data_IF_357469907165
#
_entry.id   IF_357469907165
#
_cell.length_a   1.000
_cell.length_b   1.000
_cell.length_c   1.000
_cell.angle_alpha   90.00
_cell.angle_beta   90.00
_cell.angle_gamma   90.00
#
_symmetry.space_group_name_H-M   'P 1'
#
loop_
_entity.id
_entity.type
_entity.pdbx_description
1 polymer ?
#
# COMPACT_ATOMS: atom_id res chain seq x y z
N UNK A 1 10.46 -6.00 -20.74
CA UNK A 1 9.91 -5.33 -19.22
C UNK A 1 9.23 -6.42 -18.57
N UNK A 2 9.38 -7.04 -19.33
CA UNK A 2 8.69 -8.55 -17.98
C UNK A 2 9.54 -9.22 -16.98
N UNK A 3 11.58 -8.84 -17.49
CA UNK A 3 12.46 -9.27 -16.78
C UNK A 3 12.26 -8.53 -15.27
N UNK A 4 12.12 -7.10 -15.54
CA UNK A 4 12.58 -6.30 -14.74
C UNK A 4 10.89 -6.27 -13.37
N UNK A 5 10.02 -6.65 -13.70
CA UNK A 5 8.76 -7.05 -13.26
C UNK A 5 9.41 -8.20 -11.91
N UNK A 6 9.61 -9.32 -12.89
CA UNK A 6 9.80 -10.36 -12.43
C UNK A 6 11.34 -10.34 -11.04
N UNK A 7 12.25 -9.17 -11.66
CA UNK A 7 13.31 -8.88 -10.58
C UNK A 7 12.38 -8.24 -9.47
N UNK A 8 11.85 -6.95 -9.78
CA UNK A 8 11.27 -6.25 -8.38
C UNK A 8 10.29 -7.43 -7.68
N UNK A 9 8.94 -8.32 -8.27
CA UNK A 9 8.75 -8.90 -7.39
C UNK A 9 9.96 -9.99 -6.58
N UNK A 10 11.02 -10.47 -7.31
CA UNK A 10 11.77 -11.46 -5.99
C UNK A 10 12.26 -10.61 -5.06
N UNK A 11 12.50 -9.22 -5.34
CA UNK A 11 13.09 -8.63 -4.14
C UNK A 11 11.96 -8.06 -3.44
N UNK A 12 10.99 -7.93 -3.56
CA UNK A 12 10.04 -7.44 -3.02
C UNK A 12 9.84 -8.78 -1.77
N UNK A 13 9.54 -10.13 -2.29
CA UNK A 13 9.86 -11.39 -1.82
C UNK A 13 10.89 -11.50 -0.55
N UNK A 14 11.84 -11.10 -0.98
CA UNK A 14 13.36 -11.03 -0.02
C UNK A 14 12.95 -10.56 1.00
N UNK A 15 12.66 -9.09 0.78
CA UNK A 15 12.39 -8.10 1.70
C UNK A 15 11.28 -8.51 2.83
N UNK A 16 10.32 -9.03 2.21
CA UNK A 16 9.26 -9.46 3.34
C UNK A 16 9.61 -10.47 3.76
N UNK A 17 10.67 -11.60 3.67
CA UNK A 17 11.32 -12.73 4.91
C UNK A 17 11.89 -11.59 5.53
N UNK A 18 12.66 -10.80 5.47
CA UNK A 18 13.73 -9.94 5.95
C UNK A 18 12.59 -9.83 7.00
N UNK A 19 11.81 -8.81 7.05
CA UNK A 19 10.66 -8.09 7.46
C UNK A 19 10.38 -9.60 8.62
N UNK A 20 9.76 -10.45 8.30
CA UNK A 20 9.47 -11.85 9.20
C UNK A 20 10.78 -12.22 10.45
N UNK A 21 11.62 -11.60 9.68
CA UNK A 21 12.93 -11.89 10.80
C UNK A 21 12.93 -10.75 11.32
N UNK A 22 12.75 -10.27 10.94
CA UNK A 22 12.86 -8.38 12.21
C UNK A 22 12.25 -8.56 12.92
N UNK A 23 10.75 -8.96 12.60
CA UNK A 23 10.11 -8.68 13.82
C UNK A 23 9.72 -9.98 14.66
N UNK A 24 10.45 -10.66 14.49
CA UNK A 24 10.91 -12.41 15.19
C UNK A 24 11.86 -11.68 16.42
N UNK A 25 13.02 -11.13 15.88
CA UNK A 25 14.22 -10.45 16.43
C UNK A 25 13.52 -9.36 17.76
N UNK A 26 12.67 -8.58 17.06
CA UNK A 26 12.20 -7.02 17.91
C UNK A 26 11.24 -7.82 18.86
N UNK A 27 10.74 -8.83 18.75
CA UNK A 27 9.97 -9.72 19.71
C UNK A 27 10.75 -10.33 20.60
N UNK A 28 12.11 -10.93 20.59
CA UNK A 28 13.36 -11.43 21.63
C UNK A 28 13.58 -9.92 22.62
N UNK A 29 14.09 -9.29 21.69
CA UNK A 29 14.44 -7.82 22.12
C UNK A 29 13.60 -7.17 23.65
N UNK A 30 12.48 -7.03 22.73
CA UNK A 30 11.63 -6.62 23.42
C UNK A 30 11.72 -7.40 25.72
N UNK A 31 10.98 -8.86 25.07
CA UNK A 31 11.33 -9.74 25.91
C UNK A 31 12.56 -10.08 26.76
N UNK A 32 13.57 -9.20 26.75
CA UNK A 32 14.90 -9.17 27.49
C UNK A 32 15.04 -8.07 27.97
N UNK A 33 13.96 -6.97 28.00
CA UNK A 33 13.68 -5.41 28.67
C UNK A 33 14.59 -4.52 27.84
N UNK A 34 15.32 -4.69 26.80
CA UNK A 34 16.35 -3.79 25.96
C UNK A 34 15.52 -2.84 25.39
N UNK A 35 15.08 -1.43 26.13
CA UNK A 35 13.84 -0.97 25.16
C UNK A 35 15.15 -0.09 24.00
N UNK A 36 16.36 0.23 24.46
CA UNK A 36 17.47 0.93 23.21
C UNK A 36 17.70 -0.15 21.70
N UNK A 37 17.49 -1.25 22.16
CA UNK A 37 17.77 -2.12 21.03
C UNK A 37 16.83 -2.54 20.49
N UNK A 38 15.43 -2.58 21.10
CA UNK A 38 14.45 -2.55 20.26
C UNK A 38 13.12 -1.40 19.85
N UNK A 39 13.86 -0.02 20.18
CA UNK A 39 13.34 1.17 19.13
C UNK A 39 14.46 1.08 17.87
N UNK A 40 15.52 0.84 18.18
CA UNK A 40 16.26 0.70 16.88
C UNK A 40 16.00 -0.43 15.93
N UNK A 41 15.51 -1.82 16.10
CA UNK A 41 14.92 -2.61 15.25
C UNK A 41 13.53 -1.93 15.24
N UNK A 42 12.97 -1.50 15.39
CA UNK A 42 11.52 -1.01 15.47
C UNK A 42 11.61 0.38 14.33
N UNK A 43 12.76 1.42 14.37
CA UNK A 43 12.91 1.81 13.29
C UNK A 43 12.89 1.11 11.85
N UNK A 44 14.56 -0.16 12.05
CA UNK A 44 14.49 -0.70 10.73
C UNK A 44 13.23 -1.14 10.39
N UNK A 45 12.65 -1.76 11.05
CA UNK A 45 11.04 -2.41 10.54
C UNK A 45 10.83 -1.09 9.84
N UNK A 46 10.07 -0.14 10.40
CA UNK A 46 9.44 0.63 9.44
C UNK A 46 10.29 0.96 7.93
N UNK A 47 11.77 1.43 7.76
CA UNK A 47 12.31 1.54 6.82
C UNK A 47 12.14 0.32 6.03
N UNK A 48 12.25 -0.83 6.17
CA UNK A 48 11.62 -2.01 5.45
C UNK A 48 10.69 -1.87 5.02
N UNK A 49 9.57 -1.93 5.71
CA UNK A 49 8.20 -1.72 5.38
C UNK A 49 8.17 -0.70 4.12
N UNK A 50 8.91 0.55 4.08
CA UNK A 50 8.56 1.78 3.52
C UNK A 50 9.36 1.29 1.90
N UNK A 51 10.47 0.56 2.27
CA UNK A 51 11.09 -0.10 0.92
C UNK A 51 10.38 -0.69 0.03
N UNK A 52 9.81 -1.78 0.77
CA UNK A 52 8.98 -2.62 0.14
C UNK A 52 7.07 -2.08 -0.38
N UNK A 53 7.39 -0.86 -0.04
CA UNK A 53 5.68 -0.20 -0.22
C UNK A 53 6.51 0.67 -1.54
N UNK A 54 7.36 1.67 -2.17
CA UNK A 54 8.34 2.05 -2.78
C UNK A 54 8.27 1.00 -3.48
N UNK A 55 8.96 -0.04 -3.75
CA UNK A 55 9.14 -1.58 -4.72
C UNK A 55 7.81 -1.89 -5.24
N UNK A 56 6.38 -1.96 -4.63
CA UNK A 56 4.99 -2.29 -5.13
C UNK A 56 4.74 -1.26 -6.24
N UNK A 57 4.88 0.24 -5.32
CA UNK A 57 4.47 1.49 -6.27
C UNK A 57 5.54 1.66 -7.24
N UNK A 58 6.93 0.94 -7.69
CA UNK A 58 7.56 1.06 -9.02
C UNK A 58 7.16 -0.30 -9.43
N UNK A 59 6.92 -1.46 -8.90
CA UNK A 59 6.19 -2.32 -9.98
C UNK A 59 5.09 -1.85 -10.70
N UNK A 60 3.55 -1.36 -9.79
CA UNK A 60 2.68 -0.73 -10.45
C UNK A 60 2.95 -0.10 -11.75
N UNK A 61 4.27 1.11 -11.56
CA UNK A 61 4.52 2.16 -12.65
C UNK A 61 5.26 1.24 -13.68
N UNK A 62 5.96 0.65 -13.67
CA UNK A 62 6.54 -0.70 -14.22
C UNK A 62 5.28 -0.86 -15.39
N UNK A 63 4.35 -1.65 -14.86
CA UNK A 63 2.92 -2.49 -15.34
C UNK A 63 2.56 -1.80 -16.01
N UNK A 64 2.05 -0.18 -15.37
CA UNK A 64 1.59 0.53 -16.72
C UNK A 64 2.04 1.10 -17.79
N UNK A 65 3.64 1.27 -17.75
CA UNK A 65 4.45 1.54 -19.12
C UNK A 65 4.18 0.39 -19.80
N UNK A 66 4.35 -0.88 -19.76
CA UNK A 66 4.26 -2.14 -19.88
C UNK A 66 2.88 -2.09 -21.32
N UNK A 67 1.78 -1.75 -19.98
CA UNK A 67 0.15 -1.94 -20.71
C UNK A 67 0.46 -0.80 -22.14
N UNK A 68 0.86 0.63 -21.84
CA UNK A 68 0.88 1.75 -22.28
C UNK A 68 1.91 1.29 -23.37
N UNK A 69 2.87 0.62 -23.45
CA UNK A 69 3.89 0.59 -24.38
C UNK A 69 2.89 -0.53 -25.42
N UNK A 70 2.44 -1.91 -25.10
CA UNK A 70 1.77 -2.51 -25.80
C UNK A 70 0.42 -1.48 -26.45
N UNK A 71 -0.21 -0.96 -25.85
CA UNK A 71 -1.07 -0.44 -26.81
C UNK A 71 -0.39 0.56 -27.79
N UNK A 72 0.76 1.38 -27.95
CA UNK A 72 1.12 2.17 -28.83
C UNK A 72 1.60 1.18 -29.75
N UNK A 73 2.22 -0.27 -29.81
CA UNK A 73 2.69 -0.99 -30.74
C UNK A 73 1.25 -1.57 -31.52
N UNK A 74 -0.30 -1.58 -30.69
CA UNK A 74 -1.34 -1.83 -31.64
C UNK A 74 -1.91 -0.75 -32.22
N UNK A 75 -1.36 0.45 -31.85
CA UNK A 75 -1.54 1.70 -32.28
C UNK A 75 -0.80 2.02 -33.78
N UNK A 76 0.36 1.75 -33.34
CA UNK A 76 1.17 1.88 -34.76
C UNK A 76 1.20 0.52 -36.01
N UNK A 77 0.49 -0.47 -35.80
CA UNK A 77 -0.01 -1.48 -36.38
C UNK A 77 -0.85 -1.22 -37.03
N UNK A 78 -2.27 -0.45 -36.29
CA UNK A 78 -3.27 -0.15 -36.94
C UNK A 78 -3.12 1.12 -38.16
N UNK A 79 -1.87 1.96 -37.37
CA UNK A 79 -2.27 3.38 -38.25
C UNK A 79 -1.32 2.92 -39.43
N UNK A 80 -0.07 1.67 -39.30
CA UNK A 80 0.39 1.02 -40.77
C UNK A 80 -0.56 0.45 -41.45
N UNK A 81 -2.09 -0.18 -41.00
CA UNK A 81 -3.18 -0.45 -41.98
C UNK A 81 -3.61 0.58 -42.46
N UNK A 82 -3.70 1.49 -41.90
CA UNK A 82 -4.46 2.77 -42.41
C UNK A 82 -3.61 3.19 -43.51
N UNK A 83 -2.20 3.03 -43.33
CA UNK A 83 -1.68 3.92 -44.00
C UNK A 83 -1.38 3.44 -45.77
N UNK A 84 -1.82 2.12 -45.68
CA UNK A 84 -1.79 1.12 -46.60
C UNK A 84 -3.18 1.25 -47.33
N UNK A 85 -4.21 1.16 -46.55
CA UNK A 85 -6.09 1.78 -46.77
C UNK A 85 -5.57 2.99 -47.17
N UNK A 86 -5.18 3.82 -46.57
CA UNK A 86 -5.14 5.19 -47.55
C UNK A 86 -4.33 5.92 -48.57
N UNK A 87 -3.54 4.81 -48.57
CA UNK A 87 -2.88 4.93 -50.21
C UNK A 87 -4.02 3.93 -51.34
N UNK A 88 -4.79 3.09 -51.04
CA UNK A 88 -5.18 2.58 -51.92
C UNK A 88 -6.31 3.34 -51.70
N UNK A 89 -7.11 4.11 -51.39
CA UNK A 89 -8.24 5.09 -51.06
C UNK A 89 -7.81 6.32 -51.51
N UNK A 90 -6.49 6.48 -51.66
CA UNK A 90 -5.96 7.66 -52.76
C UNK A 90 -6.43 7.56 -54.29
N UNK A 91 -5.29 6.27 -54.48
CA UNK A 91 -5.28 5.36 -56.27
C UNK A 91 -6.96 5.51 -56.24
N UNK A 92 -7.78 5.05 -55.56
CA UNK A 92 -9.03 4.91 -55.57
C UNK A 92 -9.82 6.51 -56.17
N UNK A 93 -9.24 7.32 -54.90
CA UNK A 93 -10.38 8.98 -55.52
C UNK A 93 -9.70 9.42 -56.31
N UNK A 94 -8.25 9.47 -56.86
CA UNK A 94 -7.95 9.67 -57.68
C UNK A 94 -8.75 8.79 -59.10
N UNK A 95 -9.24 8.37 -59.33
CA UNK A 95 -10.06 7.61 -60.19
C UNK A 95 -11.78 7.83 -59.74
N UNK A 96 -12.11 8.68 -58.56
CA UNK A 96 -13.42 9.43 -58.10
C UNK A 96 -13.51 10.70 -57.77
N UNK A 97 -13.56 11.49 -58.52
CA UNK A 97 -13.88 12.90 -58.01
C UNK A 97 -13.76 13.62 -57.25
N UNK A 98 -13.06 15.28 -56.63
CA UNK A 98 -12.81 16.07 -56.13
C UNK A 98 -13.76 16.39 -54.95
N UNK A 99 -14.86 16.15 -55.00
CA UNK A 99 -16.36 16.39 -53.99
C UNK A 99 -16.33 15.76 -52.85
N UNK A 100 -15.44 14.12 -52.51
CA UNK A 100 -15.51 13.37 -51.40
C UNK A 100 -14.28 13.88 -50.31
N UNK A 101 -13.17 14.57 -50.58
CA UNK A 101 -11.71 14.24 -50.34
C UNK A 101 -12.04 15.31 -49.13
N UNK A 102 -12.88 16.40 -49.03
CA UNK A 102 -13.39 17.38 -48.07
C UNK A 102 -13.88 16.76 -47.11
N UNK A 103 -14.97 16.15 -47.13
CA UNK A 103 -15.71 15.15 -46.00
C UNK A 103 -14.45 14.53 -45.38
N UNK A 104 -13.63 13.60 -45.95
CA UNK A 104 -12.67 12.95 -44.84
C UNK A 104 -11.64 13.69 -44.26
N UNK A 105 -11.50 15.10 -44.65
CA UNK A 105 -10.43 15.95 -44.08
C UNK A 105 -11.34 16.75 -42.54
N UNK A 106 -12.47 16.73 -42.37
CA UNK A 106 -13.37 17.29 -41.79
C UNK A 106 -13.78 16.16 -40.61
N UNK A 107 -14.12 15.28 -41.46
CA UNK A 107 -13.80 14.03 -39.99
C UNK A 107 -12.38 13.52 -39.14
N UNK A 108 -11.36 13.95 -40.30
CA UNK A 108 -9.98 13.75 -39.43
C UNK A 108 -9.83 14.58 -38.20
N UNK A 109 -10.18 15.74 -38.86
CA UNK A 109 -9.90 16.59 -38.08
C UNK A 109 -10.49 16.63 -36.74
N UNK A 110 -12.04 16.23 -36.65
CA UNK A 110 -12.63 16.29 -35.50
C UNK A 110 -12.03 14.64 -34.38
N UNK A 111 -11.45 13.94 -35.35
CA UNK A 111 -11.15 12.89 -34.75
C UNK A 111 -9.46 13.18 -34.20
N UNK A 112 -9.17 13.65 -34.58
CA UNK A 112 -7.91 14.25 -33.72
C UNK A 112 -7.86 15.12 -32.33
N UNK A 113 -8.71 15.66 -32.79
CA UNK A 113 -9.31 16.89 -31.59
C UNK A 113 -9.98 15.99 -30.48
N UNK A 114 -11.03 15.52 -30.59
CA UNK A 114 -11.43 14.33 -29.64
C UNK A 114 -9.90 13.39 -29.07
N UNK A 115 -8.84 13.14 -29.88
CA UNK A 115 -7.64 12.61 -29.36
C UNK A 115 -7.22 13.17 -28.51
N UNK A 116 -6.94 14.37 -28.98
CA UNK A 116 -6.27 15.41 -27.82
C UNK A 116 -6.71 15.77 -26.50
N UNK A 117 -8.27 15.81 -26.68
CA UNK A 117 -8.96 16.08 -25.42
C UNK A 117 -9.04 14.60 -24.13
N UNK A 118 -8.87 13.80 -24.99
CA UNK A 118 -8.37 12.16 -23.82
C UNK A 118 -7.12 11.77 -23.56
N UNK A 119 -5.95 12.54 -24.35
CA UNK A 119 -4.83 12.72 -23.80
C UNK A 119 -4.80 13.71 -22.50
N UNK A 120 -5.34 14.79 -22.52
CA UNK A 120 -4.91 15.66 -21.68
C UNK A 120 -5.98 15.61 -20.20
N UNK A 121 -7.13 15.11 -20.31
CA UNK A 121 -7.91 14.07 -19.66
C UNK A 121 -7.11 12.82 -18.76
N UNK A 122 -6.58 12.29 -19.51
CA UNK A 122 -5.47 10.97 -19.22
C UNK A 122 -4.05 11.92 -18.05
N UNK A 123 -3.53 13.03 -18.55
CA UNK A 123 -2.44 13.61 -17.95
C UNK A 123 -3.16 14.42 -16.53
N UNK A 124 -4.42 14.38 -16.31
CA UNK A 124 -5.16 15.20 -15.18
C UNK A 124 -4.83 13.91 -14.38
N UNK A 125 -5.61 12.90 -14.82
CA UNK A 125 -5.41 11.88 -13.64
C UNK A 125 -4.34 11.20 -12.89
N UNK A 126 -3.42 11.61 -13.91
CA UNK A 126 -1.85 11.03 -14.06
C UNK A 126 -1.66 11.91 -12.74
N UNK A 127 -1.64 13.14 -12.99
CA UNK A 127 -0.75 14.00 -11.87
C UNK A 127 -1.71 13.98 -10.53
N UNK A 128 -2.92 14.05 -10.50
CA UNK A 128 -4.21 13.62 -8.92
C UNK A 128 -3.44 12.58 -8.12
N UNK A 129 -3.10 11.42 -9.14
CA UNK A 129 -2.47 10.10 -8.38
C UNK A 129 -1.46 10.52 -7.73
N UNK A 130 -0.18 10.95 -8.37
CA UNK A 130 1.42 11.74 -8.27
C UNK A 130 1.22 12.32 -6.86
N UNK A 131 0.07 13.26 -6.35
CA UNK A 131 0.43 14.24 -5.15
C UNK A 131 0.05 14.23 -4.05
N UNK A 132 0.51 12.99 -3.75
CA UNK A 132 -0.21 12.32 -2.19
C UNK A 132 1.30 11.50 -1.65
N UNK A 133 2.16 12.32 -2.07
CA UNK A 133 3.55 12.30 -0.90
C UNK A 133 3.65 13.10 0.40
N UNK A 134 2.04 13.11 1.22
CA UNK A 134 2.83 13.76 2.40
C UNK A 134 3.04 12.92 3.23
N UNK A 135 4.60 12.61 3.93
CA UNK A 135 4.72 11.63 4.76
C UNK A 135 6.13 11.64 5.07
N UNK A 136 6.71 12.60 6.10
CA UNK A 136 7.78 12.67 6.41
C UNK A 136 8.05 13.12 8.31
N UNK A 137 6.52 13.34 9.09
CA UNK A 137 6.46 13.55 10.20
C UNK A 137 6.40 13.07 11.47
N UNK A 138 6.32 11.82 11.48
CA UNK A 138 5.44 10.88 12.48
C UNK A 138 6.69 9.70 12.41
N UNK A 139 7.78 9.93 12.93
CA UNK A 139 8.54 8.53 13.12
C UNK A 139 8.65 8.04 14.26
N UNK A 140 8.30 9.16 15.67
CA UNK A 140 8.12 8.29 16.76
C UNK A 140 7.03 7.15 16.86
N UNK A 141 5.85 8.27 16.80
CA UNK A 141 4.53 7.55 17.01
C UNK A 141 3.90 6.28 16.11
N UNK A 142 4.69 6.30 14.72
CA UNK A 142 4.73 5.32 14.14
C UNK A 142 5.26 4.02 14.68
N UNK A 143 6.28 4.28 15.07
CA UNK A 143 7.06 3.45 16.15
C UNK A 143 6.71 2.71 17.18
N UNK A 144 5.76 3.55 17.92
CA UNK A 144 4.81 2.79 19.58
C UNK A 144 3.80 2.45 18.21
N UNK A 145 3.44 2.90 17.42
CA UNK A 145 2.59 1.89 16.86
C UNK A 145 2.56 0.97 16.15
N UNK A 146 3.97 0.80 15.47
CA UNK A 146 4.37 -0.64 15.06
C UNK A 146 4.41 -1.94 16.14
N UNK A 147 5.00 -1.09 17.64
CA UNK A 147 4.92 -1.97 18.96
C UNK A 147 3.98 -2.75 18.80
N UNK A 148 2.97 -1.74 19.00
CA UNK A 148 1.82 -2.36 19.29
C UNK A 148 1.37 -3.13 18.49
N UNK A 149 1.21 -3.22 17.56
CA UNK A 149 0.82 -4.20 16.06
C UNK A 149 1.75 -5.06 16.79
N UNK A 150 2.78 -5.40 16.98
CA UNK A 150 3.92 -7.00 17.08
C UNK A 150 2.91 -7.38 18.64
N UNK A 151 2.47 -6.47 19.32
CA UNK A 151 2.02 -6.95 20.71
C UNK A 151 2.81 -6.83 21.50
N UNK A 152 4.28 -6.24 21.62
CA UNK A 152 5.12 -6.24 22.49
C UNK A 152 4.30 -5.66 23.78
N UNK A 153 3.42 -4.44 24.16
CA UNK A 153 3.17 -4.33 25.63
C UNK A 153 2.48 -5.88 26.01
N UNK A 154 1.42 -6.23 25.34
CA UNK A 154 0.59 -7.48 25.77
C UNK A 154 2.07 -8.28 26.36
N UNK A 155 2.92 -8.65 25.83
CA UNK A 155 3.80 -9.59 26.07
C UNK A 155 4.49 -9.28 27.46
N UNK A 156 4.68 -7.70 27.22
CA UNK A 156 5.57 -6.98 28.76
C UNK A 156 4.94 -7.27 29.85
N UNK A 157 3.21 -6.62 30.00
CA UNK A 157 2.30 -6.79 30.82
C UNK A 157 2.31 -8.26 31.34
N UNK A 158 2.21 -9.19 30.69
CA UNK A 158 1.98 -10.58 30.72
C UNK A 158 3.19 -11.45 31.32
N UNK A 159 4.46 -10.82 31.07
CA UNK A 159 5.36 -11.70 31.64
C UNK A 159 5.88 -10.75 33.19
N UNK A 160 5.54 -9.76 33.09
CA UNK A 160 4.98 -9.02 34.97
C UNK A 160 3.79 -9.17 35.73
N UNK A 161 3.05 -10.37 35.05
CA UNK A 161 2.39 -10.87 35.70
C UNK A 161 2.75 -11.77 36.25
N UNK A 162 2.51 -12.33 37.33
CA UNK A 162 3.19 -13.69 38.37
C UNK A 162 2.54 -14.63 37.88
N UNK A 163 4.04 -15.53 37.07
CA UNK A 163 3.49 -17.07 37.53
C UNK A 163 3.38 -17.24 38.65
N UNK A 164 1.88 -17.82 38.94
CA UNK A 164 2.05 -18.09 40.24
C UNK A 164 2.46 -19.65 40.15
N UNK A 165 3.14 -20.09 41.08
CA UNK A 165 3.73 -21.18 41.19
C UNK A 165 2.54 -22.33 41.97
N UNK A 166 1.65 -22.68 40.97
CA UNK A 166 0.71 -23.83 41.50
C UNK A 166 1.55 -25.03 42.22
N UNK A 167 2.18 -24.55 43.52
CA UNK A 167 2.34 -25.05 44.43
C UNK A 167 1.35 -25.68 45.34
N UNK A 168 0.94 -27.04 45.25
CA UNK A 168 -0.38 -27.45 45.78
C UNK A 168 -0.37 -27.05 47.76
N UNK A 169 -1.62 -26.54 48.17
CA UNK A 169 -1.93 -26.23 49.83
C UNK A 169 -1.50 -25.95 50.75
N UNK A 170 -1.68 -24.51 50.86
CA UNK A 170 -2.59 -24.19 52.80
C UNK A 170 -2.95 -23.24 52.65
N UNK A 171 -4.70 -22.88 52.42
CA UNK A 171 -5.62 -21.89 53.47
C UNK A 171 -4.70 -20.67 53.92
N UNK A 172 -4.75 -19.52 53.19
CA UNK A 172 -5.14 -18.23 54.05
C UNK A 172 -5.80 -17.30 52.68
N UNK A 173 -7.27 -16.67 53.61
CA UNK A 173 -7.87 -15.39 52.72
C UNK A 173 -7.11 -14.00 53.71
N UNK A 174 -6.84 -13.32 52.33
CA UNK A 174 -7.43 -11.92 52.31
C UNK A 174 -6.92 -10.81 50.80
N UNK A 175 -7.42 -10.26 50.83
CA UNK A 175 -7.77 -9.00 50.17
C UNK A 175 -8.80 -9.34 48.58
N UNK A 176 -9.59 -9.13 48.77
CA UNK A 176 -11.32 -9.25 47.95
C UNK A 176 -11.69 -8.07 47.99
N UNK A 177 -12.70 -7.94 49.76
CA UNK A 177 -13.23 -7.41 50.52
C UNK A 177 -13.21 -6.38 50.12
N UNK A 178 -12.43 -5.20 49.71
CA UNK A 178 -12.94 -3.59 49.60
C UNK A 178 -13.11 -3.02 48.73
N UNK A 179 -13.40 -3.43 47.60
CA UNK A 179 -14.36 -3.03 46.34
C UNK A 179 -15.74 -3.81 46.14
N UNK A 180 -16.31 -4.66 47.04
CA UNK A 180 -17.74 -5.46 46.93
C UNK A 180 -18.65 -4.26 47.90
N UNK A 181 -17.54 -4.42 49.37
CA UNK A 181 -18.34 -2.74 50.09
C UNK A 181 -18.36 -1.75 50.07
N UNK A 182 -17.58 -1.11 48.85
CA UNK A 182 -17.89 0.34 48.49
C UNK A 182 -19.27 -0.09 47.19
N UNK A 183 -19.33 -1.02 46.93
CA UNK A 183 -20.52 -0.79 45.66
C UNK A 183 -21.61 -1.55 46.36
N UNK A 184 -21.27 -2.36 47.93
CA UNK A 184 -22.82 -2.46 48.05
C UNK A 184 -23.43 -1.08 48.71
N UNK A 185 -22.41 -0.32 48.77
CA UNK A 185 -23.11 1.17 50.12
C UNK A 185 -23.13 1.68 48.92
N UNK A 186 -23.04 2.31 47.66
CA UNK A 186 -23.51 2.89 46.91
C UNK A 186 -24.83 2.49 46.12
N UNK A 187 -24.84 1.17 46.17
CA UNK A 187 -26.44 0.24 45.98
C UNK A 187 -27.35 0.68 46.88
N UNK A 188 -27.11 0.82 48.14
CA UNK A 188 -28.10 1.23 49.38
C UNK A 188 -28.26 2.68 49.12
N UNK A 189 -27.56 3.37 49.19
CA UNK A 189 -27.61 5.01 48.96
C UNK A 189 -28.63 5.08 47.99
N UNK A 190 -29.20 4.16 46.55
CA UNK A 190 -29.77 4.37 45.57
C UNK A 190 -31.28 4.00 45.87
N UNK A 191 -31.28 3.00 46.90
CA UNK A 191 -32.51 2.19 47.43
C UNK A 191 -33.61 2.72 48.27
N UNK A 192 -32.92 3.97 49.20
CA UNK A 192 -33.37 4.77 50.05
C UNK A 192 -33.76 6.09 49.03
N UNK A 193 -35.20 6.15 49.03
CA UNK A 193 -35.25 7.41 48.16
C UNK A 193 -35.64 8.65 49.49
#
# INVERSE_FOLDING_TARGET
MTNATRGIEKEISALQLEEKKLVAEIKRTAKTGNEAATKILAHQLIRLRQQIASLQGSRAQVRGISIHTQAMHAQTSVAAGMKGATKAMTAMNKQMAPAKQAKVIQDFQKQSAHMDMITEMMSDAIDDALDNDEAEDETEELTNQVLDEIGVDIASQLSAAPKGKISGKKTEESSGSSGIDELEKRLAALKNP
#
